data_IF_996249188703
#
_entry.id   IF_996249188703
#
_cell.length_a   1.000
_cell.length_b   1.000
_cell.length_c   1.000
_cell.angle_alpha   90.00
_cell.angle_beta   90.00
_cell.angle_gamma   90.00
#
_symmetry.space_group_name_H-M   'P 1'
#
loop_
_entity.id
_entity.type
_entity.pdbx_description
1 polymer ?
#
# COMPACT_ATOMS: atom_id res chain seq x y z
N UNK A 1 1.50 -6.69 8.71
CA UNK A 1 2.13 -6.63 8.37
C UNK A 1 2.52 -5.09 9.21
N UNK A 2 3.95 -5.05 9.81
CA UNK A 2 4.82 -3.83 10.49
C UNK A 2 4.99 -2.56 9.69
N UNK A 3 4.36 -1.93 9.79
CA UNK A 3 4.83 -0.11 8.97
C UNK A 3 5.77 0.46 9.97
N UNK A 4 6.97 0.44 9.01
CA UNK A 4 8.26 0.87 9.46
C UNK A 4 7.98 2.50 10.11
N UNK A 5 7.27 3.62 9.01
CA UNK A 5 7.37 4.65 8.87
C UNK A 5 6.24 5.72 9.28
N UNK A 6 5.93 6.59 9.18
CA UNK A 6 4.71 7.25 9.79
C UNK A 6 3.75 8.07 8.46
N UNK A 7 3.10 7.42 8.19
CA UNK A 7 2.35 7.96 7.03
C UNK A 7 0.77 8.10 6.79
N UNK A 8 0.02 9.20 6.44
CA UNK A 8 -1.51 8.82 6.79
C UNK A 8 -1.47 9.50 4.89
N UNK A 9 -2.83 8.50 4.59
CA UNK A 9 -3.46 8.12 3.61
C UNK A 9 -4.29 9.46 3.17
N UNK A 10 -4.26 10.18 2.34
CA UNK A 10 -5.16 11.67 2.06
C UNK A 10 -5.80 11.59 0.98
N UNK A 11 -6.93 11.98 0.59
CA UNK A 11 -7.19 12.28 -1.18
C UNK A 11 -7.14 13.61 -1.07
N UNK A 12 -6.50 13.89 -2.88
CA UNK A 12 -6.26 15.44 -2.91
C UNK A 12 -6.51 15.80 -4.32
N UNK A 13 -7.52 16.26 -5.06
CA UNK A 13 -7.97 16.36 -6.32
C UNK A 13 -7.87 15.29 -6.58
N UNK A 14 -8.66 14.23 -6.27
CA UNK A 14 -8.85 12.76 -6.70
C UNK A 14 -7.91 11.49 -6.78
N UNK A 15 -6.80 11.97 -6.87
CA UNK A 15 -5.72 11.44 -6.54
C UNK A 15 -5.59 10.80 -4.93
N UNK A 16 -5.34 9.67 -4.49
CA UNK A 16 -4.89 9.06 -3.15
C UNK A 16 -3.73 9.17 -2.91
N UNK A 17 -3.05 9.74 -2.49
CA UNK A 17 -1.68 9.48 -1.49
C UNK A 17 -1.02 9.62 -0.37
N UNK A 18 -0.02 8.95 0.03
CA UNK A 18 0.36 8.63 1.56
C UNK A 18 1.39 10.15 1.73
N UNK A 19 1.66 10.59 2.81
CA UNK A 19 1.71 12.01 3.17
C UNK A 19 2.79 11.03 4.38
N UNK A 20 3.99 11.94 4.10
CA UNK A 20 4.75 11.69 5.99
C UNK A 20 4.53 12.68 6.89
N UNK A 21 4.38 12.00 7.96
CA UNK A 21 4.04 12.63 9.10
C UNK A 21 5.10 12.64 10.27
N UNK A 22 5.21 13.52 11.16
CA UNK A 22 6.22 13.67 12.23
C UNK A 22 7.50 14.16 11.55
N UNK A 23 8.75 13.04 12.09
CA UNK A 23 9.92 13.33 11.33
C UNK A 23 10.12 12.65 10.45
N UNK A 24 8.86 11.79 9.58
CA UNK A 24 9.47 10.73 8.56
C UNK A 24 9.69 11.36 7.20
N UNK A 25 10.21 11.30 6.20
CA UNK A 25 11.12 11.23 5.48
C UNK A 25 11.21 10.67 3.98
N UNK A 26 10.60 11.18 3.32
CA UNK A 26 10.32 9.74 2.41
C UNK A 26 11.49 10.22 0.86
N UNK A 27 12.25 9.56 0.62
CA UNK A 27 13.70 10.11 0.19
C UNK A 27 13.22 10.55 -1.42
N UNK A 28 12.02 10.54 -2.03
CA UNK A 28 11.47 11.02 -3.11
C UNK A 28 10.75 11.83 -3.07
N UNK A 29 10.59 13.26 -3.27
CA UNK A 29 9.79 14.43 -3.47
C UNK A 29 8.78 14.26 -2.22
N UNK A 30 8.85 13.37 -1.13
CA UNK A 30 7.63 12.78 0.08
C UNK A 30 6.37 12.44 -0.68
N UNK A 31 6.21 12.11 -1.96
CA UNK A 31 4.39 11.82 -1.68
C UNK A 31 4.87 10.00 -2.75
N UNK A 32 3.92 9.97 -2.37
CA UNK A 32 3.54 8.29 -2.60
C UNK A 32 2.20 8.26 -3.37
N UNK A 33 1.75 8.23 -4.99
CA UNK A 33 0.44 8.31 -5.57
C UNK A 33 0.47 6.79 -5.39
N UNK A 34 -1.15 6.85 -4.98
CA UNK A 34 -1.70 5.25 -5.03
C UNK A 34 -2.92 5.08 -5.84
N UNK A 35 -3.14 4.02 -6.36
CA UNK A 35 -4.62 4.04 -7.34
C UNK A 35 -5.18 3.02 -6.07
N UNK A 36 -6.57 2.72 -7.14
CA UNK A 36 -7.66 2.61 -5.59
C UNK A 36 -6.96 0.93 -5.20
N UNK A 37 -6.61 0.19 -5.92
CA UNK A 37 -6.01 -1.34 -5.35
C UNK A 37 -5.03 -1.02 -4.28
N UNK A 38 -3.97 0.02 -4.53
CA UNK A 38 -3.15 0.78 -3.53
C UNK A 38 -3.45 0.80 -2.67
N UNK A 39 -4.79 1.49 -2.47
CA UNK A 39 -4.98 2.21 -1.28
C UNK A 39 -5.51 1.15 -0.43
N UNK A 40 -6.17 0.16 -0.95
CA UNK A 40 -6.92 -0.76 -0.27
C UNK A 40 -5.79 -2.12 0.32
N UNK A 41 -5.34 -2.04 -0.50
CA UNK A 41 -3.81 -2.72 0.73
C UNK A 41 -3.16 -2.26 1.38
N UNK A 42 -3.17 -0.92 1.23
CA UNK A 42 -2.68 0.08 2.71
C UNK A 42 -3.65 -0.44 3.91
N UNK A 43 -4.69 -0.32 3.48
CA UNK A 43 -5.49 -0.28 4.67
C UNK A 43 -5.85 -1.70 5.21
N UNK A 44 -5.35 -2.13 4.50
CA UNK A 44 -5.52 -4.02 5.10
C UNK A 44 -4.13 -3.99 6.07
N UNK A 45 -2.83 -3.58 5.41
CA UNK A 45 -1.52 -4.35 6.18
C UNK A 45 -1.45 -4.07 7.91
N UNK A 46 -1.68 -2.75 8.42
CA UNK A 46 -1.69 -2.72 9.89
C UNK A 46 -2.14 -4.56 10.54
N UNK A 47 -3.41 -5.29 9.93
CA UNK A 47 -3.90 -6.16 10.11
C UNK A 47 -3.62 -7.66 9.49
N UNK A 48 -2.76 -7.67 8.33
CA UNK A 48 -2.57 -8.45 7.50
C UNK A 48 -1.18 -9.10 8.01
N UNK A 49 -1.82 -10.68 8.25
CA UNK A 49 -0.19 -11.70 8.58
C UNK A 49 0.82 -11.43 7.37
N UNK A 50 0.44 -11.61 6.29
CA UNK A 50 0.94 -12.25 5.57
C UNK A 50 0.84 -11.76 3.76
N UNK A 51 1.34 -11.59 2.35
CA UNK A 51 0.61 -11.61 1.34
C UNK A 51 -0.60 -12.38 1.08
N UNK A 52 -0.56 -13.58 1.48
CA UNK A 52 -1.83 -14.60 0.60
C UNK A 52 -2.82 -13.36 1.72
N UNK A 53 -3.01 -13.33 3.01
CA UNK A 53 -4.26 -12.96 3.50
C UNK A 53 -4.56 -11.58 2.66
N UNK A 54 -3.66 -10.75 2.50
CA UNK A 54 -4.02 -9.52 1.47
C UNK A 54 -4.67 -10.15 0.05
N UNK A 55 -3.87 -10.94 -0.44
CA UNK A 55 -4.63 -11.45 -1.75
C UNK A 55 -5.68 -12.00 -1.51
N UNK A 56 -5.74 -12.87 -0.53
CA UNK A 56 -7.38 -13.27 -0.29
C UNK A 56 -8.84 -11.88 -0.07
N UNK A 57 -8.32 -10.70 0.71
CA UNK A 57 -9.05 -10.00 0.82
C UNK A 57 -9.18 -9.21 -0.52
N UNK A 58 -8.31 -9.19 -1.58
CA UNK A 58 -8.68 -8.50 -2.42
C UNK A 58 -9.26 -9.45 -3.62
N UNK A 59 -9.53 -10.61 -3.69
CA UNK A 59 -9.85 -11.38 -4.43
C UNK A 59 -11.43 -11.68 -3.74
N UNK A 60 -11.92 -11.14 -2.78
CA UNK A 60 -13.23 -11.45 -2.04
C UNK A 60 -13.74 -9.74 -2.95
N UNK A 61 -12.82 -8.76 -3.07
CA UNK A 61 -13.73 -7.50 -3.21
C UNK A 61 -13.45 -7.24 -4.61
N UNK A 62 -12.41 -7.39 -4.90
CA UNK A 62 -12.11 -7.17 -6.58
C UNK A 62 -12.68 -8.47 -7.62
N UNK A 63 -12.95 -8.21 -9.14
CA UNK A 63 -13.23 -9.10 -9.73
C UNK A 63 -11.86 -9.39 -10.65
N UNK A 64 -10.61 -9.90 -10.28
CA UNK A 64 -9.59 -10.22 -11.04
C UNK A 64 -8.84 -11.83 -10.55
N UNK A 65 -8.33 -11.88 -11.17
CA UNK A 65 -8.10 -13.38 -11.31
C UNK A 65 -6.25 -13.59 -10.05
N UNK A 66 -6.55 -14.11 -9.85
CA UNK A 66 -5.62 -14.58 -8.63
C UNK A 66 -4.06 -14.57 -9.24
N UNK A 67 -3.56 -14.30 -10.23
CA UNK A 67 -2.01 -14.23 -11.05
C UNK A 67 -2.03 -12.60 -10.78
N UNK A 68 -3.17 -11.85 -11.68
CA UNK A 68 -3.23 -10.29 -11.37
C UNK A 68 -3.11 -9.88 -10.03
N UNK A 69 -3.81 -10.36 -9.12
CA UNK A 69 -3.79 -9.69 -7.68
C UNK A 69 -2.05 -10.16 -7.49
N UNK A 70 -2.09 -11.31 -7.51
CA UNK A 70 -0.46 -11.45 -6.99
C UNK A 70 0.60 -10.64 -7.32
N UNK A 71 0.23 -10.41 -8.64
CA UNK A 71 1.55 -9.59 -9.14
C UNK A 71 1.36 -8.24 -8.85
N UNK A 72 -0.06 -7.15 -8.41
CA UNK A 72 -0.33 -5.96 -8.65
C UNK A 72 0.22 -6.13 -6.83
N UNK A 73 0.19 -6.87 -5.82
CA UNK A 73 0.19 -7.04 -4.25
C UNK A 73 1.68 -7.13 -4.45
N UNK A 74 2.70 -8.00 -4.75
CA UNK A 74 4.05 -8.05 -4.73
C UNK A 74 4.52 -6.73 -5.62
N UNK A 75 4.28 -6.00 -6.41
CA UNK A 75 4.73 -5.20 -6.61
C UNK A 75 4.33 -4.14 -5.69
N UNK A 76 3.43 -3.83 -5.50
CA UNK A 76 3.47 -2.58 -4.47
C UNK A 76 4.06 -2.95 -2.83
N UNK A 77 4.11 -3.83 -2.27
CA UNK A 77 4.74 -4.44 -1.37
C UNK A 77 5.91 -3.87 -1.68
N UNK A 78 7.12 -4.46 -2.56
CA UNK A 78 8.04 -4.51 -3.21
C UNK A 78 8.49 -2.41 -3.20
N UNK A 79 7.83 -1.83 -3.85
CA UNK A 79 7.52 -0.39 -3.72
C UNK A 79 8.05 0.22 -2.21
N UNK A 80 7.01 -0.16 -1.28
CA UNK A 80 7.12 -0.08 0.36
C UNK A 80 8.36 -0.72 0.64
N UNK A 81 8.29 -1.82 0.81
CA UNK A 81 10.04 -2.12 0.77
C UNK A 81 11.24 -1.37 0.68
N UNK A 82 11.33 -0.94 -0.74
CA UNK A 82 12.39 -0.19 -1.23
C UNK A 82 12.50 1.29 -0.52
N UNK A 83 11.34 1.76 0.10
CA UNK A 83 11.57 3.01 0.47
C UNK A 83 11.49 2.72 2.39
N UNK A 84 11.41 1.73 2.66
CA UNK A 84 11.59 0.87 3.95
C UNK A 84 10.81 1.62 4.99
N UNK A 85 9.36 1.48 4.24
CA UNK A 85 7.55 1.55 4.73
C UNK A 85 7.66 0.43 5.93
N UNK A 86 7.75 -0.73 5.20
CA UNK A 86 7.76 -2.14 5.58
C UNK A 86 8.77 -2.91 5.46
#
# INVERSE_FOLDING_TARGET
MIIKKELIKREIAGDTILVPVGKTVLDSNGLFVMNELAAFIWDLLPDAENEAAICEAVLAEYDVSAEEAAADIAEFLNKLRKLEII
#
